data_IF_367609091431
#
_entry.id   IF_367609091431
#
_cell.length_a   1.000
_cell.length_b   1.000
_cell.length_c   1.000
_cell.angle_alpha   90.00
_cell.angle_beta   90.00
_cell.angle_gamma   90.00
#
_symmetry.space_group_name_H-M   'P 1'
#
loop_
_entity.id
_entity.type
_entity.pdbx_description
1 polymer ?
#
# COMPACT_ATOMS: atom_id res chain seq x y z
N UNK A 1 -20.37 -8.89 8.81
CA UNK A 1 -18.92 -10.05 9.52
C UNK A 1 -18.38 -9.66 8.21
N UNK A 2 -16.83 -9.31 8.40
CA UNK A 2 -15.84 -8.75 7.84
C UNK A 2 -14.61 -9.92 7.47
N UNK A 3 -14.68 -9.95 6.19
CA UNK A 3 -13.09 -10.75 5.94
C UNK A 3 -12.29 -10.06 5.64
N UNK A 4 -10.89 -10.38 6.07
CA UNK A 4 -9.54 -10.09 5.39
C UNK A 4 -9.33 -11.07 4.28
N UNK A 5 -8.96 -10.07 2.90
CA UNK A 5 -8.55 -10.91 2.48
C UNK A 5 -6.61 -10.80 2.44
N UNK A 6 -5.86 -11.53 2.76
CA UNK A 6 -4.64 -11.07 3.06
C UNK A 6 -3.77 -11.66 1.85
N UNK A 7 -2.96 -10.72 1.94
CA UNK A 7 -1.40 -11.18 0.98
C UNK A 7 -0.10 -11.07 1.95
N UNK A 8 0.77 -11.22 1.26
CA UNK A 8 2.33 -11.45 2.12
C UNK A 8 2.52 -9.81 2.78
N UNK A 9 3.72 -10.07 3.90
CA UNK A 9 4.13 -8.73 4.27
C UNK A 9 3.59 -8.91 5.54
N UNK A 10 3.83 -7.25 6.44
CA UNK A 10 4.04 -7.45 7.55
C UNK A 10 2.48 -6.67 8.04
N UNK A 11 1.25 -6.56 6.82
CA UNK A 11 0.70 -5.10 7.06
C UNK A 11 -0.65 -6.47 7.53
N UNK A 12 -0.91 -7.44 6.59
CA UNK A 12 -2.35 -8.10 7.41
C UNK A 12 -2.42 -8.44 8.91
N UNK A 13 -0.90 -8.61 9.75
CA UNK A 13 -1.04 -9.02 10.55
C UNK A 13 -1.22 -7.76 11.53
N UNK A 14 -0.20 -6.67 11.06
CA UNK A 14 -1.44 -5.16 11.63
C UNK A 14 -2.38 -5.09 11.85
N UNK A 15 -2.76 -5.20 10.57
CA UNK A 15 -4.51 -5.34 10.55
C UNK A 15 -5.03 -5.68 11.61
N UNK A 16 -4.94 -7.21 11.89
CA UNK A 16 -5.77 -7.68 12.75
C UNK A 16 -5.44 -7.38 13.82
N UNK A 17 -4.42 -6.96 14.76
CA UNK A 17 -4.14 -6.41 15.85
C UNK A 17 -4.42 -4.88 15.85
N UNK A 18 -5.09 -3.90 14.97
CA UNK A 18 -5.45 -2.41 15.41
C UNK A 18 -7.09 -3.28 15.59
N UNK A 19 -7.61 -4.43 14.84
CA UNK A 19 -9.24 -4.40 15.19
C UNK A 19 -9.66 -5.02 15.97
N UNK A 20 -11.03 -4.24 16.76
CA UNK A 20 -11.30 -4.83 18.08
C UNK A 20 -11.89 -6.29 17.95
N UNK A 21 -12.43 -6.75 16.73
CA UNK A 21 -12.75 -8.01 16.81
C UNK A 21 -11.36 -8.95 15.32
N UNK A 22 -11.65 -10.02 16.00
CA UNK A 22 -10.88 -10.87 14.86
C UNK A 22 -11.49 -10.91 13.50
N UNK A 23 -11.03 -10.39 12.03
CA UNK A 23 -12.00 -10.87 10.92
C UNK A 23 -11.65 -12.48 10.64
N UNK A 24 -12.76 -13.00 9.97
CA UNK A 24 -12.36 -14.25 8.94
C UNK A 24 -11.41 -13.66 8.13
N UNK A 25 -9.85 -14.72 8.35
CA UNK A 25 -8.78 -14.35 7.43
C UNK A 25 -8.70 -15.31 5.84
N UNK A 26 -8.82 -14.70 5.04
CA UNK A 26 -8.71 -15.73 3.52
C UNK A 26 -7.62 -15.15 3.16
N UNK A 27 -6.84 -15.89 2.65
CA UNK A 27 -5.52 -16.11 1.61
C UNK A 27 -5.63 -16.47 0.24
N UNK A 28 -5.49 -16.52 -0.51
CA UNK A 28 -4.67 -16.81 -1.86
C UNK A 28 -3.76 -17.52 -1.61
N UNK A 29 -3.82 -19.01 -1.99
CA UNK A 29 -2.47 -20.29 -1.80
C UNK A 29 -1.43 -19.26 -2.30
N UNK A 30 -1.13 -18.93 -3.59
CA UNK A 30 0.28 -18.81 -3.99
C UNK A 30 0.81 -17.39 -2.66
N UNK A 31 -0.20 -16.85 -2.22
CA UNK A 31 0.16 -14.95 -0.79
C UNK A 31 -0.05 -15.71 0.12
N UNK A 32 0.65 -16.41 0.77
CA UNK A 32 -0.05 -16.73 2.46
C UNK A 32 0.77 -15.76 3.26
N UNK A 33 0.04 -14.93 4.26
CA UNK A 33 0.57 -13.99 5.18
C UNK A 33 1.55 -14.61 6.09
N UNK A 34 2.57 -14.00 6.19
CA UNK A 34 3.98 -14.53 6.99
C UNK A 34 3.67 -14.72 8.16
N UNK A 35 2.88 -13.75 8.93
CA UNK A 35 2.68 -13.83 10.48
C UNK A 35 1.09 -14.44 11.05
N UNK A 36 0.37 -15.11 10.05
CA UNK A 36 -1.05 -14.99 10.55
C UNK A 36 -1.40 -16.67 9.62
N UNK A 37 -1.97 -17.25 10.48
CA UNK A 37 -2.72 -18.33 10.18
C UNK A 37 -4.10 -17.86 9.18
N UNK A 38 -4.15 -18.34 8.29
CA UNK A 38 -5.67 -18.13 7.07
C UNK A 38 -6.75 -19.11 7.95
N UNK A 39 -7.74 -18.66 8.16
CA UNK A 39 -8.74 -19.50 8.30
C UNK A 39 -9.36 -20.34 6.87
N UNK A 40 -8.96 -19.58 5.88
CA UNK A 40 -9.69 -20.08 4.44
C UNK A 40 -8.71 -19.78 3.37
N UNK A 41 -7.74 -20.83 2.90
CA UNK A 41 -7.27 -20.69 1.55
C UNK A 41 -7.98 -20.82 0.25
N UNK A 42 -7.62 -20.64 -0.35
CA UNK A 42 -8.38 -20.04 -2.15
C UNK A 42 -7.76 -19.81 -3.19
N UNK A 43 -8.08 -20.53 -4.26
CA UNK A 43 -7.27 -20.34 -5.59
C UNK A 43 -8.02 -19.07 -6.43
N UNK A 44 -7.74 -18.56 -7.09
CA UNK A 44 -8.55 -17.57 -8.42
C UNK A 44 -9.04 -18.57 -9.13
N UNK A 45 -8.91 -19.50 -9.70
CA UNK A 45 -9.52 -20.73 -10.44
C UNK A 45 -10.58 -21.51 -9.65
N UNK A 46 -11.05 -21.28 -8.36
CA UNK A 46 -11.96 -21.34 -7.86
C UNK A 46 -12.65 -20.39 -7.18
N UNK A 47 -12.34 -18.97 -7.72
CA UNK A 47 -12.97 -17.58 -6.82
C UNK A 47 -14.68 -17.59 -6.72
N UNK A 48 -15.15 -17.99 -8.05
CA UNK A 48 -16.89 -18.48 -7.67
C UNK A 48 -16.71 -19.03 -6.48
N UNK A 49 -16.64 -20.22 -6.33
CA UNK A 49 -16.98 -21.36 -5.36
C UNK A 49 -16.51 -20.69 -4.20
N UNK A 50 -15.26 -20.20 -4.18
CA UNK A 50 -15.11 -19.06 -2.67
C UNK A 50 -15.66 -18.09 -2.24
N UNK A 51 -16.32 -17.06 -3.21
CA UNK A 51 -16.73 -16.28 -2.87
C UNK A 51 -18.35 -16.73 -2.53
N UNK A 52 -19.31 -17.91 -3.06
CA UNK A 52 -20.26 -18.99 -2.31
C UNK A 52 -19.73 -18.92 -0.61
N UNK A 53 -18.68 -19.66 -0.30
CA UNK A 53 -18.11 -19.83 1.11
C UNK A 53 -18.53 -18.64 1.76
N UNK A 54 -17.95 -17.53 1.49
CA UNK A 54 -17.84 -16.74 2.34
C UNK A 54 -19.62 -16.58 2.70
N UNK A 55 -20.32 -16.20 1.58
CA UNK A 55 -21.87 -15.98 1.67
C UNK A 55 -21.92 -16.76 3.20
N UNK A 56 -22.20 -18.03 2.82
CA UNK A 56 -22.48 -19.06 3.50
C UNK A 56 -22.50 -19.20 4.54
N UNK A 57 -20.58 -18.20 5.16
CA UNK A 57 -20.50 -18.11 6.64
C UNK A 57 -20.76 -16.95 7.02
N UNK A 58 -21.85 -16.32 6.48
CA UNK A 58 -22.52 -14.74 6.76
C UNK A 58 -21.31 -13.51 6.37
N UNK A 59 -20.28 -13.52 5.57
CA UNK A 59 -19.46 -12.60 5.49
C UNK A 59 -20.43 -11.73 4.43
N UNK A 60 -20.58 -10.42 5.60
CA UNK A 60 -21.11 -9.46 4.16
C UNK A 60 -20.41 -8.30 3.85
N UNK A 61 -18.69 -7.90 4.40
CA UNK A 61 -17.73 -7.12 3.82
C UNK A 61 -16.42 -7.77 3.48
N UNK A 62 -15.99 -7.20 2.80
CA UNK A 62 -14.30 -7.49 2.71
C UNK A 62 -13.16 -6.53 2.89
N UNK A 63 -11.85 -7.00 3.27
CA UNK A 63 -10.90 -5.29 2.91
C UNK A 63 -9.64 -6.56 2.61
N UNK A 64 -9.04 -5.59 1.63
CA UNK A 64 -7.84 -6.16 1.90
C UNK A 64 -6.56 -5.57 2.05
N UNK A 65 -5.61 -6.51 2.57
CA UNK A 65 -4.51 -6.00 3.09
C UNK A 65 -2.94 -7.19 2.76
N UNK A 66 -2.36 -6.28 2.20
CA UNK A 66 -0.95 -7.47 2.24
C UNK A 66 -0.38 -7.20 0.73
N UNK A 67 0.84 -7.73 0.48
CA UNK A 67 1.01 -8.01 -1.04
C UNK A 67 0.26 -8.50 -1.54
N UNK A 68 0.16 -9.16 -2.69
CA UNK A 68 -0.53 -9.97 -4.11
C UNK A 68 0.33 -9.57 -5.20
N UNK A 69 1.47 -10.13 -5.58
CA UNK A 69 1.72 -10.08 -7.04
C UNK A 69 1.57 -10.62 -8.17
N UNK A 70 1.44 -10.43 -9.03
CA UNK A 70 0.60 -11.40 -10.14
C UNK A 70 0.23 -12.72 -10.02
N UNK A 71 -1.06 -13.05 -9.85
CA UNK A 71 -1.06 -14.81 -9.84
C UNK A 71 -0.95 -15.28 -11.13
N UNK A 72 -0.43 -16.98 -11.08
CA UNK A 72 -0.74 -17.18 -11.52
C UNK A 72 -1.84 -18.39 -12.24
N UNK A 73 -2.62 -18.40 -13.11
CA UNK A 73 -3.81 -18.71 -13.05
C UNK A 73 -3.69 -20.29 -14.33
N UNK A 74 -3.81 -21.57 -13.95
CA UNK A 74 -4.29 -22.68 -15.00
C UNK A 74 -5.65 -22.41 -15.09
N UNK A 75 -6.01 -22.34 -16.37
CA UNK A 75 -6.99 -22.00 -16.70
C UNK A 75 -7.86 -23.86 -16.85
N UNK A 76 -7.11 -24.76 -16.51
CA UNK A 76 -7.61 -26.09 -16.68
C UNK A 76 -8.32 -26.77 -15.77
N UNK A 77 -8.28 -25.79 -14.63
CA UNK A 77 -8.35 -25.74 -13.06
C UNK A 77 -9.89 -25.07 -12.85
N UNK A 78 -10.13 -24.03 -13.43
CA UNK A 78 -11.26 -23.36 -13.50
C UNK A 78 -12.62 -23.63 -13.59
N UNK A 79 -13.02 -23.48 -12.16
CA UNK A 79 -14.50 -24.03 -11.71
C UNK A 79 -15.73 -23.58 -12.54
N UNK A 80 -16.97 -24.33 -12.35
CA UNK A 80 -18.03 -23.71 -13.26
C UNK A 80 -18.56 -22.62 -12.39
N UNK A 81 -18.39 -22.22 -11.13
CA UNK A 81 -19.09 -20.53 -10.49
C UNK A 81 -17.95 -19.87 -11.04
N UNK A 82 -16.94 -20.28 -11.34
CA UNK A 82 -15.49 -19.29 -11.55
C UNK A 82 -15.61 -18.97 -13.29
N UNK A 83 -15.97 -19.75 -13.84
CA UNK A 83 -16.20 -19.75 -15.21
C UNK A 83 -17.53 -18.60 -15.73
N UNK A 84 -18.17 -18.62 -15.17
CA UNK A 84 -19.12 -17.01 -14.68
C UNK A 84 -18.75 -15.69 -14.76
N UNK A 85 -17.72 -15.79 -13.87
CA UNK A 85 -16.75 -14.54 -13.89
C UNK A 85 -15.85 -14.27 -14.47
N UNK A 86 -14.97 -15.36 -14.78
CA UNK A 86 -13.60 -15.94 -15.41
C UNK A 86 -12.59 -15.08 -16.29
N UNK A 87 -13.65 -14.52 -17.28
CA UNK A 87 -13.53 -13.48 -18.30
C UNK A 87 -12.94 -12.31 -18.26
N UNK A 88 -13.95 -11.69 -17.25
CA UNK A 88 -13.38 -10.20 -16.73
C UNK A 88 -12.23 -10.08 -15.73
N UNK A 89 -11.86 -11.29 -14.73
CA UNK A 89 -10.67 -11.47 -14.61
C UNK A 89 -9.18 -11.91 -15.01
N UNK A 90 -9.68 -12.67 -15.84
CA UNK A 90 -8.43 -12.75 -16.84
C UNK A 90 -8.01 -11.78 -17.58
N UNK A 91 -8.91 -11.01 -18.24
CA UNK A 91 -9.18 -9.71 -19.50
C UNK A 91 -8.39 -8.92 -18.27
N UNK A 92 -8.49 -8.42 -17.25
CA UNK A 92 -7.99 -7.17 -16.17
C UNK A 92 -6.42 -7.30 -15.97
N UNK A 93 -6.18 -8.77 -15.28
CA UNK A 93 -4.82 -9.45 -15.37
C UNK A 93 -3.66 -9.28 -16.28
N UNK A 94 -4.29 -9.12 -17.21
CA UNK A 94 -3.96 -8.92 -18.59
C UNK A 94 -3.17 -7.41 -19.14
N UNK A 95 -4.06 -6.46 -17.90
CA UNK A 95 -4.25 -4.87 -18.55
C UNK A 95 -2.78 -4.35 -17.67
N UNK A 96 -2.95 -4.89 -16.49
CA UNK A 96 -2.32 -4.01 -15.57
C UNK A 96 -2.43 -4.44 -14.15
N UNK A 97 -1.82 -4.45 -13.31
CA UNK A 97 -1.90 -4.40 -11.55
C UNK A 97 -3.49 -3.67 -11.54
N UNK A 98 -3.49 -2.36 -11.25
CA UNK A 98 -4.60 -1.30 -10.78
C UNK A 98 -6.12 -1.61 -12.03
N UNK A 99 -5.82 -2.19 -13.29
CA UNK A 99 -7.02 -2.83 -13.72
C UNK A 99 -7.20 -4.02 -13.16
N UNK A 100 -6.42 -4.75 -12.67
CA UNK A 100 -6.74 -6.46 -12.22
C UNK A 100 -7.51 -6.06 -10.67
N UNK A 101 -6.73 -5.43 -9.97
CA UNK A 101 -7.44 -4.61 -8.40
C UNK A 101 -8.76 -4.29 -8.51
N UNK A 102 -9.10 -3.20 -9.83
CA UNK A 102 -10.14 -3.23 -9.86
C UNK A 102 -11.02 -4.06 -10.29
N UNK A 103 -11.03 -5.18 -11.08
CA UNK A 103 -11.94 -6.24 -11.51
C UNK A 103 -12.23 -7.05 -10.33
N UNK A 104 -11.37 -7.15 -9.48
CA UNK A 104 -11.71 -8.18 -8.41
C UNK A 104 -12.35 -6.98 -7.73
N UNK A 105 -12.67 -6.17 -7.28
CA UNK A 105 -13.37 -5.33 -6.22
C UNK A 105 -14.54 -5.67 -7.21
N UNK A 106 -14.79 -5.42 -8.20
CA UNK A 106 -16.12 -5.17 -9.12
C UNK A 106 -16.81 -6.35 -9.27
N UNK A 107 -15.95 -7.59 -8.82
CA UNK A 107 -16.29 -9.00 -9.19
C UNK A 107 -16.90 -9.55 -7.66
N UNK A 108 -16.23 -9.08 -6.63
CA UNK A 108 -16.88 -8.78 -5.29
C UNK A 108 -18.08 -8.48 -4.97
N UNK A 109 -18.05 -6.93 -5.18
CA UNK A 109 -19.36 -6.24 -5.44
C UNK A 109 -20.47 -7.02 -5.86
N UNK A 110 -20.05 -7.06 -7.44
CA UNK A 110 -21.21 -7.90 -8.34
C UNK A 110 -21.99 -9.51 -7.21
N UNK A 111 -21.08 -9.69 -6.56
CA UNK A 111 -21.55 -11.12 -5.66
C UNK A 111 -22.18 -10.64 -4.51
N UNK A 112 -22.52 -9.40 -4.31
CA UNK A 112 -23.40 -9.00 -3.34
C UNK A 112 -22.45 -8.47 -1.78
N UNK A 113 -20.84 -8.11 -1.38
CA UNK A 113 -20.06 -8.04 -0.63
C UNK A 113 -19.73 -6.68 -0.62
N UNK A 114 -19.91 -6.34 0.23
CA UNK A 114 -18.82 -4.58 0.72
C UNK A 114 -17.92 -4.94 0.63
N UNK A 115 -16.85 -4.13 -0.16
CA UNK A 115 -15.51 -3.62 -0.48
C UNK A 115 -15.01 -2.62 0.52
N UNK A 116 -14.49 -2.41 1.33
CA UNK A 116 -13.84 -1.37 2.58
C UNK A 116 -12.32 -1.45 2.33
N UNK A 117 -12.02 -0.35 2.29
CA UNK A 117 -10.62 0.47 2.25
C UNK A 117 -10.16 0.22 3.98
N UNK A 118 -8.69 0.09 3.88
CA UNK A 118 -8.31 0.33 5.72
C UNK A 118 -8.05 1.06 6.13
N UNK A 119 -8.64 2.25 5.36
CA UNK A 119 -8.46 4.11 6.15
C UNK A 119 -10.05 4.42 6.61
N UNK A 120 -11.38 3.23 6.68
CA UNK A 120 -12.25 3.48 7.50
C UNK A 120 -12.66 2.31 8.39
N UNK A 121 -11.56 1.09 7.88
CA UNK A 121 -11.42 0.35 9.44
C UNK A 121 -10.86 0.61 10.31
N UNK A 122 -9.59 1.43 10.29
CA UNK A 122 -8.21 1.90 11.07
C UNK A 122 -7.89 3.30 10.55
N UNK A 123 -9.07 4.32 10.70
CA UNK A 123 -8.99 5.58 10.27
C UNK A 123 -8.02 6.43 10.97
N UNK A 124 -7.54 5.88 12.43
CA UNK A 124 -6.46 6.12 12.96
C UNK A 124 -5.05 6.22 12.18
N UNK A 125 -4.74 5.42 11.26
CA UNK A 125 -3.85 5.23 10.43
C UNK A 125 -3.74 6.07 9.59
N UNK A 126 -4.51 7.53 9.03
CA UNK A 126 -4.51 8.55 8.51
C UNK A 126 -4.43 9.71 9.53
N UNK A 127 -3.46 10.01 9.88
CA UNK A 127 -3.19 11.11 10.60
C UNK A 127 -3.71 12.56 10.46
N UNK A 128 -3.95 13.65 10.61
CA UNK A 128 -4.34 14.73 10.33
C UNK A 128 -3.11 15.31 9.93
N UNK A 129 -2.99 17.03 9.02
CA UNK A 129 -1.95 17.96 8.37
C UNK A 129 -0.90 18.01 9.72
N UNK A 130 0.26 18.37 9.35
CA UNK A 130 1.23 18.64 10.27
C UNK A 130 2.16 17.88 10.44
N UNK A 131 3.56 18.35 11.04
CA UNK A 131 4.91 17.53 11.64
C UNK A 131 4.89 17.12 12.54
N UNK A 132 4.85 15.43 12.85
CA UNK A 132 4.19 14.80 13.93
C UNK A 132 5.66 14.68 14.72
N UNK A 133 6.73 14.87 14.24
CA UNK A 133 8.04 14.90 15.19
C UNK A 133 8.56 15.79 15.41
N UNK A 134 9.90 15.78 16.49
CA UNK A 134 10.49 16.67 16.83
C UNK A 134 11.32 17.17 15.99
N UNK A 135 12.32 17.16 15.27
CA UNK A 135 12.70 17.39 13.62
C UNK A 135 11.66 18.03 12.93
N UNK A 136 11.73 19.23 12.77
CA UNK A 136 10.89 19.68 11.43
C UNK A 136 11.59 19.89 10.12
N UNK A 137 11.00 19.82 8.97
CA UNK A 137 11.58 20.37 7.27
C UNK A 137 11.73 22.11 7.47
N UNK A 138 13.01 22.08 6.92
CA UNK A 138 13.74 23.52 6.50
C UNK A 138 12.61 23.78 5.07
N UNK A 139 12.99 25.52 4.48
CA UNK A 139 12.68 25.81 3.57
C UNK A 139 12.73 25.15 2.56
N UNK A 140 14.40 24.26 2.08
CA UNK A 140 14.96 23.58 1.64
C UNK A 140 13.62 22.08 1.29
N UNK A 141 13.37 21.60 2.47
CA UNK A 141 12.66 20.60 2.61
C UNK A 141 11.38 20.68 2.18
N UNK A 142 11.08 22.14 2.21
CA UNK A 142 9.62 22.14 1.68
C UNK A 142 9.49 22.36 0.02
N UNK A 143 10.32 23.02 -0.73
CA UNK A 143 10.79 22.61 -2.02
C UNK A 143 10.52 21.64 -2.63
N UNK A 144 11.62 20.83 -2.03
CA UNK A 144 11.98 19.25 -2.04
C UNK A 144 10.48 18.51 -2.46
N UNK A 145 9.83 18.68 -1.35
CA UNK A 145 8.47 18.58 -1.21
C UNK A 145 7.16 18.51 -2.48
N UNK A 146 7.82 19.98 -2.56
CA UNK A 146 6.75 20.15 -4.10
C UNK A 146 7.23 19.81 -5.63
N UNK A 147 8.42 19.52 -5.28
CA UNK A 147 8.94 19.24 -6.25
C UNK A 147 9.08 17.16 -6.33
N UNK A 148 8.44 17.00 -5.46
CA UNK A 148 8.42 15.37 -5.37
C UNK A 148 6.84 15.40 -6.00
N UNK A 149 5.77 16.29 -5.59
CA UNK A 149 4.51 16.27 -5.61
C UNK A 149 4.40 16.37 -7.31
N UNK A 150 5.00 17.29 -8.04
CA UNK A 150 4.79 17.42 -8.92
C UNK A 150 5.30 16.09 -10.22
N UNK A 151 6.27 15.64 -9.45
CA UNK A 151 7.04 14.65 -10.57
C UNK A 151 5.78 13.25 -10.19
N UNK A 152 5.42 13.01 -9.13
CA UNK A 152 4.34 11.77 -9.02
C UNK A 152 2.76 12.13 -10.16
N UNK A 153 2.54 13.73 -9.56
CA UNK A 153 1.72 13.59 -10.46
C UNK A 153 1.87 13.30 -11.75
N UNK A 154 2.80 13.84 -12.41
CA UNK A 154 3.19 13.83 -13.64
C UNK A 154 3.35 11.89 -14.03
N UNK A 155 3.71 11.22 -13.48
CA UNK A 155 4.00 9.94 -13.38
C UNK A 155 2.53 9.29 -13.15
N UNK A 156 1.38 9.67 -12.35
CA UNK A 156 0.36 9.31 -12.11
C UNK A 156 0.23 8.17 -12.99
N UNK A 157 -0.49 8.76 -13.95
CA UNK A 157 -1.04 8.98 -15.02
C UNK A 157 -0.46 7.32 -16.19
N UNK A 158 0.85 7.47 -15.50
CA UNK A 158 1.38 6.29 -16.60
C UNK A 158 1.30 5.25 -15.40
N UNK A 159 0.95 5.23 -14.37
CA UNK A 159 0.80 3.79 -13.65
C UNK A 159 2.34 3.55 -12.72
N UNK A 160 3.42 4.80 -12.80
CA UNK A 160 4.56 4.42 -12.30
C UNK A 160 4.56 5.06 -10.79
N UNK A 161 4.99 3.93 -9.97
CA UNK A 161 5.22 4.39 -8.55
C UNK A 161 4.04 5.42 -7.61
N UNK A 162 4.49 5.16 -5.92
CA UNK A 162 3.77 6.25 -5.49
C UNK A 162 4.64 6.86 -4.54
N UNK A 163 6.03 7.42 -4.75
CA UNK A 163 6.93 7.70 -4.29
C UNK A 163 8.61 8.29 -5.04
N UNK A 164 9.11 9.03 -4.67
CA UNK A 164 10.28 9.69 -4.88
C UNK A 164 10.99 9.91 -3.82
N UNK A 165 12.38 10.27 -4.15
CA UNK A 165 13.55 10.64 -3.00
C UNK A 165 13.73 12.06 -4.16
N UNK A 166 13.69 13.11 -3.37
CA UNK A 166 14.32 14.69 -3.59
C UNK A 166 14.89 15.20 -2.39
N UNK A 167 15.94 15.81 -3.17
CA UNK A 167 17.27 16.30 -2.55
C UNK A 167 17.81 17.64 -2.96
N UNK A 168 17.76 18.68 -2.36
CA UNK A 168 18.02 20.21 -3.00
C UNK A 168 17.79 20.48 -4.45
N UNK A 169 16.08 20.06 -4.67
CA UNK A 169 15.23 20.14 -5.63
C UNK A 169 15.73 19.10 -6.93
N UNK A 170 16.73 17.99 -6.63
CA UNK A 170 16.84 17.22 -7.34
C UNK A 170 16.15 15.63 -7.54
N UNK A 171 15.52 15.16 -8.48
CA UNK A 171 14.86 14.02 -8.19
C UNK A 171 16.10 12.77 -8.15
N UNK A 172 16.27 12.20 -6.92
CA UNK A 172 17.33 11.06 -6.97
C UNK A 172 16.81 9.82 -6.86
N UNK A 173 15.78 9.75 -7.50
CA UNK A 173 15.27 8.12 -7.15
C UNK A 173 13.42 8.27 -7.35
N UNK A 174 12.94 7.37 -8.24
CA UNK A 174 11.41 7.36 -8.28
C UNK A 174 11.08 5.77 -7.91
N UNK A 175 10.19 5.70 -7.12
CA UNK A 175 9.33 4.03 -6.78
C UNK A 175 9.38 3.80 -8.25
N UNK A 176 9.31 2.44 -8.40
CA UNK A 176 9.31 1.78 -9.79
C UNK A 176 8.50 0.45 -9.18
N UNK A 177 8.83 -0.91 -9.94
CA UNK A 177 8.48 -2.11 -9.67
C UNK A 177 8.58 -2.70 -8.31
N UNK A 178 10.17 -2.28 -8.77
CA UNK A 178 10.64 -3.02 -7.14
C UNK A 178 10.28 -2.30 -5.64
N UNK A 179 9.29 -1.48 -5.73
CA UNK A 179 8.54 -0.98 -4.71
C UNK A 179 9.46 0.23 -3.87
N UNK A 180 9.15 0.62 -2.59
CA UNK A 180 10.01 1.75 -2.00
C UNK A 180 11.00 1.18 -1.19
N UNK A 181 10.97 -0.06 -0.72
CA UNK A 181 12.61 -0.80 -0.13
C UNK A 181 13.65 -0.76 -0.99
N UNK A 182 13.36 -1.38 -2.66
CA UNK A 182 14.21 -1.05 -3.32
C UNK A 182 14.68 0.30 -3.76
N UNK A 183 13.75 1.25 -3.61
CA UNK A 183 13.95 2.67 -4.16
C UNK A 183 15.24 3.00 -3.20
N UNK A 184 15.30 3.31 -1.64
CA UNK A 184 15.40 3.28 -0.78
C UNK A 184 17.15 2.95 -0.64
N UNK A 185 16.79 1.13 -0.72
CA UNK A 185 18.56 0.22 -1.16
C UNK A 185 19.40 1.18 -2.68
N UNK A 186 18.73 1.63 -3.45
CA UNK A 186 19.09 2.21 -4.51
C UNK A 186 20.28 3.40 -4.15
N UNK A 187 19.17 4.63 -3.23
CA UNK A 187 19.80 5.97 -2.39
C UNK A 187 21.30 5.14 -1.60
N UNK A 188 20.90 4.38 -0.94
CA UNK A 188 21.61 4.22 -0.14
C UNK A 188 23.66 3.54 -0.67
N UNK A 189 23.16 3.14 -1.97
CA UNK A 189 24.50 3.42 -2.93
C UNK A 189 24.76 4.21 -3.58
N UNK A 190 24.33 5.72 -3.81
CA UNK A 190 24.53 6.98 -4.38
C UNK A 190 26.15 7.36 -4.25
N UNK A 191 26.64 7.57 -5.20
CA UNK A 191 27.86 8.74 -4.96
C UNK A 191 28.30 9.91 -4.74
N UNK A 192 29.26 9.74 -3.57
CA UNK A 192 29.15 10.78 -2.34
C UNK A 192 29.49 11.73 -2.92
N UNK A 193 29.12 12.44 -4.50
CA UNK A 193 29.17 13.93 -5.34
C UNK A 193 27.51 13.88 -5.08
N UNK A 194 26.71 13.33 -4.98
CA UNK A 194 25.53 13.37 -4.92
C UNK A 194 24.78 14.42 -3.59
N UNK A 195 23.40 15.30 -3.80
CA UNK A 195 23.25 15.98 -2.74
C UNK A 195 22.57 14.58 -1.77
N UNK A 196 23.13 15.19 -0.09
CA UNK A 196 23.06 14.69 0.95
C UNK A 196 21.87 15.42 1.70
N UNK A 197 21.14 14.72 2.35
CA UNK A 197 19.94 14.73 3.33
C UNK A 197 18.58 14.50 2.28
N UNK A 198 17.69 15.46 2.43
CA UNK A 198 16.33 15.24 1.59
C UNK A 198 15.55 14.41 2.09
N UNK A 199 14.49 13.97 1.32
CA UNK A 199 13.36 13.45 1.54
C UNK A 199 13.02 12.12 0.95
N UNK A 200 11.98 11.10 1.50
CA UNK A 200 11.29 10.72 1.22
C UNK A 200 9.92 11.28 1.09
N UNK A 201 9.31 11.83 -0.44
CA UNK A 201 7.86 11.60 -0.62
C UNK A 201 6.89 10.32 -1.20
N UNK A 202 5.86 10.19 -0.55
CA UNK A 202 4.89 9.30 -0.98
C UNK A 202 3.54 9.93 -0.82
N UNK A 203 3.09 9.47 -2.00
CA UNK A 203 1.51 9.54 -2.25
C UNK A 203 0.53 8.77 -2.93
N UNK A 204 -0.71 9.01 -2.92
CA UNK A 204 -1.47 8.38 -3.77
C UNK A 204 -1.61 8.40 -4.95
N UNK A 205 -1.62 7.99 -6.06
CA UNK A 205 -1.96 7.75 -7.18
C UNK A 205 -3.10 8.40 -7.78
N UNK A 206 -2.96 9.40 -8.74
CA UNK A 206 -4.48 9.84 -9.26
C UNK A 206 -5.26 8.82 -10.19
N UNK A 207 -6.62 8.49 -8.88
CA UNK A 207 -7.69 7.77 -9.54
C UNK A 207 -7.04 6.32 -9.11
N UNK A 208 -6.60 6.42 -7.85
CA UNK A 208 -6.15 4.96 -7.61
C UNK A 208 -7.25 4.39 -6.84
N UNK A 209 -7.82 3.41 -6.29
CA UNK A 209 -8.65 2.67 -5.66
C UNK A 209 -8.41 2.38 -4.13
N UNK A 210 -8.82 3.39 -3.60
CA UNK A 210 -8.38 3.37 -2.30
C UNK A 210 -8.63 2.15 -0.65
N UNK A 211 -9.72 1.32 -1.68
CA UNK A 211 -10.06 0.15 -1.22
C UNK A 211 -9.48 -1.09 -1.01
N UNK A 212 -8.52 -1.16 -2.06
CA UNK A 212 -7.92 -1.93 -2.33
C UNK A 212 -6.08 -1.90 -2.15
N UNK A 213 -5.86 0.05 -2.46
CA UNK A 213 -4.37 -0.19 -2.75
C UNK A 213 -4.13 1.49 -2.46
N UNK A 214 -3.83 1.60 -0.54
CA UNK A 214 -3.36 2.52 -0.16
C UNK A 214 -1.80 2.21 0.24
N UNK A 215 -1.00 3.43 -0.42
CA UNK A 215 0.10 3.15 0.35
C UNK A 215 0.85 3.83 1.58
N UNK A 216 1.44 2.84 2.39
CA UNK A 216 1.98 2.98 4.12
C UNK A 216 3.56 3.17 4.23
N UNK A 217 3.84 4.00 4.95
CA UNK A 217 4.50 3.77 5.75
C UNK A 217 4.93 3.19 7.06
N UNK A 218 5.92 2.82 7.20
CA UNK A 218 5.99 2.29 8.65
C UNK A 218 7.26 2.18 9.42
N UNK A 219 7.30 1.69 10.59
CA UNK A 219 8.63 1.43 11.33
C UNK A 219 10.01 1.35 10.28
N UNK A 220 9.98 0.26 9.40
CA UNK A 220 10.83 -0.19 8.45
C UNK A 220 11.43 1.21 7.56
N UNK A 221 10.02 1.89 6.80
CA UNK A 221 10.66 2.88 6.00
C UNK A 221 11.72 3.75 6.84
N UNK A 222 11.16 4.22 8.44
CA UNK A 222 11.99 4.70 8.73
C UNK A 222 13.00 4.98 8.77
N UNK A 223 13.43 3.54 9.07
CA UNK A 223 15.34 2.92 9.54
C UNK A 223 15.57 3.02 7.75
N UNK A 224 14.53 3.02 7.15
CA UNK A 224 15.46 2.63 5.75
C UNK A 224 15.92 4.06 5.10
N UNK A 225 15.10 5.28 5.51
CA UNK A 225 15.10 6.17 5.21
C UNK A 225 16.40 6.68 6.01
N UNK A 226 16.80 6.55 7.29
CA UNK A 226 18.05 6.74 7.77
C UNK A 226 18.95 6.76 7.17
N UNK A 227 19.16 5.34 7.11
CA UNK A 227 20.41 4.50 6.50
C UNK A 227 20.70 5.16 5.06
N UNK A 228 19.47 5.24 4.29
CA UNK A 228 20.07 6.26 2.87
C UNK A 228 20.27 7.54 3.23
N UNK A 229 20.36 8.00 4.51
CA UNK A 229 20.85 9.70 4.99
C UNK A 229 19.94 10.61 4.27
N UNK A 230 18.90 10.23 4.93
CA UNK A 230 17.50 11.30 4.33
C UNK A 230 17.48 12.17 5.60
N UNK A 231 16.22 13.22 5.50
CA UNK A 231 16.17 13.69 6.63
C UNK A 231 14.96 13.85 6.91
N UNK A 232 14.21 13.76 6.05
CA UNK A 232 12.77 12.90 6.56
C UNK A 232 11.79 12.46 5.70
N UNK A 233 10.88 12.08 6.08
CA UNK A 233 9.70 11.69 5.18
C UNK A 233 8.48 12.30 4.99
N UNK A 234 7.99 12.85 3.81
CA UNK A 234 7.06 14.09 3.55
C UNK A 234 5.68 12.97 3.16
N UNK A 235 4.37 12.73 3.98
CA UNK A 235 3.17 11.68 3.32
C UNK A 235 2.24 12.55 2.94
N UNK A 236 0.94 12.47 1.90
CA UNK A 236 0.65 13.29 1.22
C UNK A 236 -0.82 12.98 2.34
N UNK A 237 -1.34 13.79 2.61
CA UNK A 237 -2.60 13.92 3.45
C UNK A 237 -3.64 13.27 3.23
N UNK A 238 -4.05 11.95 3.97
CA UNK A 238 -5.48 11.31 3.16
C UNK A 238 -5.24 10.36 2.76
N UNK A 239 -3.86 10.22 2.26
CA UNK A 239 -3.53 9.60 0.61
C UNK A 239 -2.56 7.98 1.17
N UNK A 240 -1.87 8.05 2.31
CA UNK A 240 -0.91 7.70 3.09
C UNK A 240 -0.94 6.85 4.22
N UNK A 241 -1.58 5.41 4.54
CA UNK A 241 -1.32 5.29 5.98
C UNK A 241 0.22 5.03 6.45
N UNK A 242 0.22 5.95 8.13
CA UNK A 242 0.69 5.70 8.40
C UNK A 242 0.81 4.39 10.09
N UNK A 243 1.64 3.47 9.29
CA UNK A 243 1.23 2.17 10.27
C UNK A 243 1.74 2.06 11.62
N UNK A 244 1.21 1.83 12.36
CA UNK A 244 1.18 1.86 13.87
C UNK A 244 2.02 3.15 14.32
N UNK A 245 1.52 4.62 13.63
CA UNK A 245 1.92 5.76 13.85
C UNK A 245 2.62 6.44 15.39
N UNK A 246 2.16 5.42 16.08
CA UNK A 246 3.23 6.00 17.48
C UNK A 246 4.46 5.48 17.70
N UNK A 247 4.79 4.28 17.12
CA UNK A 247 6.11 3.42 17.01
C UNK A 247 6.89 4.38 16.10
N UNK A 248 6.04 4.77 14.61
CA UNK A 248 7.13 5.42 13.40
C UNK A 248 7.19 6.96 14.37
N UNK A 249 6.43 7.44 15.05
CA UNK A 249 6.73 8.93 15.42
C UNK A 249 8.05 8.84 16.27
N UNK A 250 8.09 7.68 17.04
CA UNK A 250 9.32 7.18 18.04
C UNK A 250 10.19 7.22 17.94
N UNK A 251 10.74 6.47 16.65
CA UNK A 251 11.55 6.12 15.78
C UNK A 251 12.14 6.83 15.19
N UNK A 252 11.48 7.57 14.54
CA UNK A 252 11.75 8.66 13.77
C UNK A 252 12.31 9.83 14.79
N UNK A 253 11.99 10.29 15.67
CA UNK A 253 12.45 11.01 16.68
C UNK A 253 13.82 10.23 17.53
N UNK A 254 14.00 9.24 17.33
CA UNK A 254 15.31 8.78 17.39
C UNK A 254 16.10 8.19 16.76
N UNK A 255 15.96 8.41 15.61
CA UNK A 255 17.24 8.59 14.46
C UNK A 255 16.89 9.88 13.72
N UNK A 256 16.56 11.19 14.56
CA UNK A 256 16.65 12.17 14.14
C UNK A 256 15.92 12.40 12.75
N UNK A 257 14.93 12.07 12.20
CA UNK A 257 14.19 12.37 11.14
C UNK A 257 12.51 12.90 11.27
N UNK A 258 12.50 14.34 10.27
CA UNK A 258 10.99 14.51 10.82
C UNK A 258 10.02 13.36 9.88
N UNK A 259 9.01 13.47 10.01
CA UNK A 259 7.65 12.95 9.57
C UNK A 259 6.76 13.61 9.36
N UNK A 260 6.06 14.38 7.98
CA UNK A 260 5.02 15.54 7.93
C UNK A 260 4.63 15.00 6.94
N UNK A 261 2.76 15.03 7.11
CA UNK A 261 2.04 14.55 6.59
C UNK A 261 1.60 16.37 5.99
N UNK A 262 1.03 16.51 4.88
CA UNK A 262 1.37 17.40 4.12
C UNK A 262 -0.24 17.13 2.99
N UNK A 263 -1.02 18.76 3.17
CA UNK A 263 -1.76 18.94 2.02
C UNK A 263 -1.06 18.61 0.70
N UNK A 264 -2.10 18.09 -0.65
CA UNK A 264 -1.36 18.32 -2.03
C UNK A 264 -2.38 19.34 -2.26
N UNK A 265 -1.55 19.41 -3.23
CA UNK A 265 -2.64 20.44 -5.12
C UNK A 265 -3.30 19.36 -5.59
N UNK A 266 -2.90 18.09 -5.56
CA UNK A 266 -3.07 17.33 -7.02
C UNK A 266 -4.26 16.28 -6.25
#
# INVERSE_FOLDING_TARGET
>A
MLALISGRGALPALVVAALRERPLIASLEQFIPDELVSDLIFRLETLGTFLGRLKGLGITEVCFAGAIQRPEIDHNLIDDQTKKISKRLIEAIDMGDDQALGAVIEIFEASGFGVVGLDKIIPNWLPDCGVLTKKRPDPAHKQDSQRAELVLAQLSPLDIGQGCVVSNNHVLSIETFGGTDWMLRSISLRPLFWPKGGLLFKSLKIGQDRRVDIPAIGTDTIIQAKECGLDGIVVQYGGVLILNIEQVIKKANELDLFVWVRETDI
#
